data_IF_798110199378
#
_entry.id   IF_798110199378
#
_cell.length_a   1.000
_cell.length_b   1.000
_cell.length_c   1.000
_cell.angle_alpha   90.00
_cell.angle_beta   90.00
_cell.angle_gamma   90.00
#
_symmetry.space_group_name_H-M   'P 1'
#
loop_
_entity.id
_entity.type
_entity.pdbx_description
1 polymer ?
#
# COMPACT_ATOMS: atom_id res chain seq x y z
N UNK A 1 -24.35 -8.85 -4.67
CA UNK A 1 -24.27 -9.74 -4.23
C UNK A 1 -23.10 -10.56 -3.22
N UNK A 2 -23.18 -10.20 -2.19
CA UNK A 2 -22.14 -10.50 -1.12
C UNK A 2 -22.47 -12.02 -0.54
N UNK A 3 -21.59 -12.59 -0.58
CA UNK A 3 -21.10 -14.04 -0.18
C UNK A 3 -20.05 -14.75 0.44
N UNK A 4 -19.23 -14.11 1.11
CA UNK A 4 -17.98 -14.40 1.64
C UNK A 4 -18.16 -15.28 2.57
N UNK A 5 -19.52 -15.20 3.61
CA UNK A 5 -18.74 -16.64 4.43
C UNK A 5 -20.55 -17.28 4.70
N UNK A 6 -20.23 -18.11 5.75
CA UNK A 6 -22.32 -18.56 5.68
C UNK A 6 -23.00 -17.81 6.65
N UNK A 7 -22.71 -16.69 7.15
CA UNK A 7 -23.25 -15.80 7.69
C UNK A 7 -24.04 -15.10 7.02
N UNK A 8 -25.34 -14.96 6.96
CA UNK A 8 -26.06 -13.72 6.04
C UNK A 8 -25.50 -12.66 7.14
N UNK A 9 -25.80 -12.49 7.91
CA UNK A 9 -25.35 -11.01 8.70
C UNK A 9 -24.31 -10.50 8.34
N UNK A 10 -23.19 -11.22 8.85
CA UNK A 10 -21.73 -11.20 8.51
C UNK A 10 -21.65 -10.83 6.82
N UNK A 11 -22.41 -11.40 5.90
CA UNK A 11 -22.61 -11.00 4.15
C UNK A 11 -23.30 -10.11 4.15
N UNK A 12 -24.19 -9.12 5.24
CA UNK A 12 -24.71 -7.95 5.09
C UNK A 12 -24.02 -6.43 5.50
N UNK A 13 -23.35 -6.89 6.57
CA UNK A 13 -22.44 -6.00 6.98
C UNK A 13 -21.39 -5.90 6.01
N UNK A 14 -20.58 -6.36 5.50
CA UNK A 14 -19.69 -6.78 4.46
C UNK A 14 -20.15 -6.02 3.57
N UNK A 15 -21.38 -6.34 2.72
CA UNK A 15 -22.28 -5.94 1.54
C UNK A 15 -22.12 -4.30 1.49
N UNK A 16 -22.54 -3.48 3.22
CA UNK A 16 -22.77 -2.29 3.23
C UNK A 16 -21.03 -1.73 2.87
N UNK A 17 -20.42 -2.35 3.72
CA UNK A 17 -18.70 -1.57 3.61
C UNK A 17 -18.10 -1.61 2.24
N UNK A 18 -18.35 -1.91 1.43
CA UNK A 18 -18.03 -2.81 -0.16
C UNK A 18 -18.69 -1.64 -0.87
N UNK A 19 -20.01 -1.09 -0.28
CA UNK A 19 -21.02 -0.12 -1.01
C UNK A 19 -20.82 1.38 -0.75
N UNK A 20 -20.12 1.52 0.58
CA UNK A 20 -19.55 2.58 1.04
C UNK A 20 -18.17 3.30 0.38
N UNK A 21 -17.59 1.96 0.74
CA UNK A 21 -16.21 1.93 -0.16
C UNK A 21 -16.00 2.12 -1.50
N UNK A 22 -17.27 1.69 -2.55
CA UNK A 22 -17.54 2.20 -3.84
C UNK A 22 -17.76 3.36 -4.05
N UNK A 23 -18.84 3.77 -3.24
CA UNK A 23 -19.33 5.22 -3.32
C UNK A 23 -18.51 6.49 -2.71
N UNK A 24 -17.40 5.99 -2.06
CA UNK A 24 -16.40 6.64 -1.54
C UNK A 24 -15.38 7.93 -2.82
N UNK A 25 -15.15 6.49 -3.57
CA UNK A 25 -14.14 6.02 -4.57
C UNK A 25 -14.86 7.43 -5.64
N UNK A 26 -16.37 6.67 -6.10
CA UNK A 26 -16.99 7.25 -6.85
C UNK A 26 -17.28 9.24 -6.66
N UNK A 27 -17.32 9.72 -5.89
CA UNK A 27 -18.03 11.12 -5.20
C UNK A 27 -16.18 11.48 -5.47
N UNK A 28 -15.52 11.00 -4.30
CA UNK A 28 -14.16 11.60 -4.35
C UNK A 28 -12.94 11.23 -4.99
N UNK A 29 -12.69 10.49 -5.84
CA UNK A 29 -12.14 10.10 -6.97
C UNK A 29 -10.75 9.78 -5.97
N UNK A 30 -9.37 10.75 -6.83
CA UNK A 30 -8.37 10.22 -5.54
C UNK A 30 -8.02 10.57 -4.58
N UNK A 31 -9.31 11.67 -4.29
CA UNK A 31 -9.59 12.06 -2.53
C UNK A 31 -9.78 10.97 -1.94
N UNK A 32 -10.76 9.95 -2.58
CA UNK A 32 -11.43 8.90 -1.59
C UNK A 32 -10.45 8.43 -0.42
N UNK A 33 -10.92 7.84 0.72
CA UNK A 33 -10.07 7.41 1.39
C UNK A 33 -9.21 5.82 1.07
N UNK A 34 -9.37 5.02 0.58
CA UNK A 34 -9.01 4.10 -0.37
C UNK A 34 -7.79 4.56 -1.22
N UNK A 35 -7.87 5.43 -2.10
CA UNK A 35 -7.18 6.35 -2.54
C UNK A 35 -5.99 6.74 -1.93
N UNK A 36 -5.87 7.55 -1.13
CA UNK A 36 -5.26 8.06 0.00
C UNK A 36 -4.40 6.79 0.65
N UNK A 37 -5.02 6.02 1.24
CA UNK A 37 -4.22 5.02 1.24
C UNK A 37 -3.16 3.83 1.30
N UNK A 38 -3.83 3.75 -0.30
CA UNK A 38 -3.39 3.08 -1.50
C UNK A 38 -1.87 3.76 -1.71
N UNK A 39 -2.04 5.33 -1.78
CA UNK A 39 -0.83 6.24 -2.08
C UNK A 39 0.22 6.49 -0.88
N UNK A 40 -0.39 6.21 0.11
CA UNK A 40 0.68 6.89 1.02
C UNK A 40 1.60 4.94 1.06
N UNK A 41 0.80 3.58 0.80
CA UNK A 41 1.51 2.40 1.13
C UNK A 41 2.42 2.23 -0.20
N UNK A 42 2.32 3.30 -0.90
CA UNK A 42 2.86 3.13 -2.00
C UNK A 42 3.86 3.83 -1.86
N UNK A 43 4.33 5.40 -1.39
CA UNK A 43 4.99 6.13 -1.14
C UNK A 43 5.86 5.29 0.06
N UNK A 44 5.15 4.59 1.21
CA UNK A 44 6.07 3.99 2.06
C UNK A 44 7.11 2.65 1.28
N UNK A 45 6.58 1.96 0.59
CA UNK A 45 7.07 1.04 -0.36
C UNK A 45 8.35 1.65 -1.38
N UNK A 46 8.21 2.42 -1.86
CA UNK A 46 8.93 3.55 -2.64
C UNK A 46 10.38 4.07 -1.30
N UNK A 47 10.13 4.91 -0.63
CA UNK A 47 10.83 5.13 0.38
C UNK A 47 11.96 3.60 0.89
N UNK A 48 11.00 2.79 1.35
CA UNK A 48 11.89 1.70 1.81
C UNK A 48 13.36 1.23 0.56
N UNK A 49 12.45 1.20 -0.72
CA UNK A 49 13.62 0.91 -1.78
C UNK A 49 14.70 2.06 -1.96
N UNK A 50 14.35 3.14 -1.91
CA UNK A 50 15.24 4.01 -1.95
C UNK A 50 16.45 3.66 -0.99
N UNK A 51 15.94 4.27 0.35
CA UNK A 51 17.01 3.68 1.36
C UNK A 51 17.69 2.18 1.14
N UNK A 52 17.25 1.50 0.97
CA UNK A 52 17.79 0.20 0.30
C UNK A 52 19.20 0.24 -0.67
N UNK A 53 18.76 1.04 -1.88
CA UNK A 53 19.89 1.44 -2.75
C UNK A 53 20.54 2.75 -2.38
N UNK A 54 20.46 3.20 -1.21
CA UNK A 54 21.83 3.85 -0.94
C UNK A 54 22.62 3.98 0.15
N UNK A 55 21.79 2.27 0.90
CA UNK A 55 22.83 1.69 1.70
C UNK A 55 23.79 0.93 0.95
N UNK A 56 22.68 0.08 -0.15
CA UNK A 56 24.06 -0.46 -1.00
C UNK A 56 25.11 -0.11 -1.92
N UNK A 57 24.58 1.27 -2.06
CA UNK A 57 25.71 2.46 -2.89
C UNK A 57 26.67 2.78 -1.75
N UNK A 58 26.41 2.66 -0.51
CA UNK A 58 27.28 3.26 0.59
C UNK A 58 28.90 1.98 1.09
N UNK A 59 27.71 1.00 1.21
CA UNK A 59 28.45 -0.42 1.00
C UNK A 59 29.73 -0.42 0.26
N UNK A 60 29.21 -0.46 -0.93
CA UNK A 60 30.08 -1.00 -2.76
C UNK A 60 31.14 0.27 -2.48
N UNK A 61 30.44 1.58 -2.25
CA UNK A 61 31.99 2.89 -2.03
C UNK A 61 32.94 2.04 -1.18
N UNK A 62 32.57 2.00 0.32
CA UNK A 62 33.47 1.79 1.40
C UNK A 62 34.17 0.26 0.93
N UNK A 63 33.25 -0.52 0.40
CA UNK A 63 34.35 -1.73 -0.25
C UNK A 63 35.34 -1.42 -0.88
N UNK A 64 35.37 -0.49 -1.97
CA UNK A 64 35.79 0.02 -2.93
C UNK A 64 36.99 0.61 -2.51
N UNK A 65 36.72 2.15 -1.61
CA UNK A 65 37.80 2.57 -0.21
C UNK A 65 38.53 1.57 0.38
N UNK A 66 38.34 0.69 0.81
CA UNK A 66 38.69 -0.13 1.76
C UNK A 66 39.85 -1.23 1.00
N UNK A 67 39.54 -1.15 -0.37
CA UNK A 67 39.83 -2.75 -1.21
C UNK A 67 39.72 -4.02 -0.87
N UNK A 68 38.78 -4.11 -0.36
CA UNK A 68 38.10 -5.36 0.28
C UNK A 68 37.89 -5.94 -0.69
N UNK A 69 38.25 -5.85 -2.07
CA UNK A 69 37.55 -6.57 -3.35
C UNK A 69 37.48 -8.40 -3.40
#
# INVERSE_FOLDING_TARGET
MCHETRSQEQNRKRARCILEEKLDLMLHGDQSYLSQLKSEISEQKNEMKRRAKLRLELKKSFKERENLD
#
